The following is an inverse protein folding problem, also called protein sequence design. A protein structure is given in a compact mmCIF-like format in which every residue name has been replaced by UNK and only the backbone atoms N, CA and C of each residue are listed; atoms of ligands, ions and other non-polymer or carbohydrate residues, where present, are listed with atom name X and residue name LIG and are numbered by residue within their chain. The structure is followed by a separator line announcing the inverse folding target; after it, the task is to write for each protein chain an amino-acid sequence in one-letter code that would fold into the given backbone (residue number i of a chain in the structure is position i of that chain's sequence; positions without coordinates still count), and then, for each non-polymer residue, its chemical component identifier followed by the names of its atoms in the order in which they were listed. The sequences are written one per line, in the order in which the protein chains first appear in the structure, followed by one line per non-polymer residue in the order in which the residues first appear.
data_IF_114714997117
#
_entry.id   IF_114714997117
#
_cell.length_a   1.000
_cell.length_b   1.000
_cell.length_c   1.000
_cell.angle_alpha   90.00
_cell.angle_beta   90.00
_cell.angle_gamma   90.00
#
_symmetry.space_group_name_H-M   'P 1'
#
loop_
_entity.id
_entity.type
_entity.pdbx_description
1 polymer ?
#
# COMPACT_ATOMS: atom_id res chain seq x y z
N UNK A 1 -7.35 -8.09 3.54
CA UNK A 1 -8.60 -9.55 2.71
C UNK A 1 -8.64 -9.46 1.18
N UNK A 2 -8.92 -10.21 1.06
CA UNK A 2 -9.58 -10.73 -0.53
C UNK A 2 -10.44 -10.29 -0.62
N UNK A 3 -11.35 -10.43 -1.61
CA UNK A 3 -12.49 -9.62 -1.74
C UNK A 3 -13.66 -11.19 -2.10
N UNK A 4 -13.23 -12.25 -1.50
CA UNK A 4 -13.74 -13.50 -1.98
C UNK A 4 -15.17 -13.71 -0.39
N UNK A 5 -15.60 -12.51 0.30
CA UNK A 5 -16.92 -12.92 0.99
C UNK A 5 -18.02 -13.79 -0.08
N UNK A 6 -18.06 -13.88 -1.02
CA UNK A 6 -19.36 -14.67 -1.48
C UNK A 6 -18.76 -15.43 -2.75
N UNK A 7 -19.34 -16.25 -3.31
CA UNK A 7 -18.66 -16.85 -4.33
C UNK A 7 -19.14 -16.10 -5.57
N UNK A 8 -18.58 -16.11 -6.30
CA UNK A 8 -18.65 -15.25 -7.96
C UNK A 8 -19.78 -15.86 -8.55
N UNK A 9 -20.60 -15.62 -9.25
CA UNK A 9 -21.83 -15.35 -9.44
C UNK A 9 -21.67 -16.42 -10.81
N UNK A 10 -21.96 -17.52 -10.97
CA UNK A 10 -22.46 -18.69 -11.93
C UNK A 10 -23.53 -18.67 -12.88
N UNK A 11 -23.36 -18.55 -14.11
CA UNK A 11 -24.58 -17.98 -14.63
C UNK A 11 -25.50 -19.52 -14.72
N UNK A 12 -27.17 -19.29 -14.52
CA UNK A 12 -28.08 -19.50 -14.18
C UNK A 12 -27.66 -20.24 -12.52
N UNK A 13 -27.01 -20.65 -11.89
CA UNK A 13 -26.63 -20.91 -10.55
C UNK A 13 -26.63 -19.57 -9.49
N UNK A 14 -27.22 -19.85 -8.70
CA UNK A 14 -27.71 -18.96 -6.99
C UNK A 14 -26.94 -19.57 -6.39
N UNK A 15 -26.37 -18.68 -4.94
CA UNK A 15 -26.03 -19.98 -3.47
C UNK A 15 -27.10 -19.66 -2.86
N UNK A 16 -26.73 -21.02 -2.24
CA UNK A 16 -28.35 -21.68 -1.98
C UNK A 16 -27.83 -21.48 -0.01
N UNK A 17 -28.46 -19.88 -0.38
CA UNK A 17 -28.23 -19.38 1.13
C UNK A 17 -29.90 -18.83 1.09
N UNK A 18 -31.22 -19.71 0.75
CA UNK A 18 -32.46 -19.46 0.65
C UNK A 18 -33.19 -19.51 2.17
N UNK A 19 -32.38 -20.64 2.91
CA UNK A 19 -33.08 -21.32 3.71
C UNK A 19 -32.42 -19.96 4.98
N UNK A 20 -30.78 -19.65 5.22
CA UNK A 20 -30.40 -18.81 6.11
C UNK A 20 -30.87 -17.39 5.74
N UNK A 21 -31.57 -16.88 4.95
CA UNK A 21 -32.17 -15.67 4.27
C UNK A 21 -34.14 -15.57 5.01
N UNK A 22 -34.70 -16.34 4.68
CA UNK A 22 -35.77 -17.06 5.59
C UNK A 22 -35.66 -17.02 7.07
N UNK A 23 -34.19 -17.49 7.69
CA UNK A 23 -34.30 -17.27 9.23
C UNK A 23 -33.74 -16.10 9.45
N UNK A 24 -33.01 -15.88 8.83
CA UNK A 24 -31.93 -14.27 9.36
C UNK A 24 -32.39 -12.91 8.72
N UNK A 25 -33.01 -13.34 7.59
CA UNK A 25 -33.33 -12.28 6.63
C UNK A 25 -34.56 -11.02 6.96
N UNK A 26 -35.16 -11.08 7.91
CA UNK A 26 -36.33 -10.32 8.07
C UNK A 26 -36.13 -9.21 8.83
N UNK A 27 -36.76 -8.27 7.86
CA UNK A 27 -35.93 -6.90 7.89
C UNK A 27 -35.61 -5.95 6.47
N UNK A 28 -35.32 -6.63 5.82
CA UNK A 28 -34.67 -6.74 4.59
C UNK A 28 -35.54 -6.74 3.42
N UNK A 29 -35.88 -5.87 2.65
CA UNK A 29 -36.56 -5.74 1.14
C UNK A 29 -36.39 -6.82 0.42
N UNK A 30 -34.45 -6.65 0.43
CA UNK A 30 -34.06 -7.79 -0.66
C UNK A 30 -32.98 -8.33 -0.01
N UNK A 31 -33.23 -9.96 -0.65
CA UNK A 31 -31.75 -10.60 -0.22
C UNK A 31 -30.66 -10.10 -0.59
N UNK A 32 -30.19 -9.87 -1.74
CA UNK A 32 -29.46 -8.76 -2.09
C UNK A 32 -28.65 -7.84 -0.86
N UNK A 33 -29.56 -6.96 -0.71
CA UNK A 33 -28.92 -5.91 0.34
C UNK A 33 -28.95 -6.66 1.74
N UNK A 34 -29.26 -7.72 2.33
CA UNK A 34 -29.01 -8.68 3.34
C UNK A 34 -28.08 -8.63 3.67
N UNK A 35 -27.51 -9.85 2.26
CA UNK A 35 -26.46 -10.09 1.67
C UNK A 35 -25.00 -9.31 1.73
N UNK A 36 -25.32 -7.98 1.29
CA UNK A 36 -24.15 -6.97 1.74
C UNK A 36 -24.10 -6.27 3.28
N UNK A 37 -25.27 -6.25 3.79
CA UNK A 37 -24.98 -6.45 4.90
C UNK A 37 -24.23 -7.12 5.88
N UNK A 38 -24.66 -8.15 5.55
CA UNK A 38 -23.61 -9.71 6.12
C UNK A 38 -21.86 -9.36 6.09
N UNK A 39 -21.43 -8.66 4.92
CA UNK A 39 -20.56 -8.33 4.44
C UNK A 39 -19.98 -7.23 5.11
N UNK A 40 -20.71 -6.27 5.22
CA UNK A 40 -20.69 -5.34 5.95
C UNK A 40 -20.04 -5.14 7.26
N UNK A 41 -21.15 -5.96 8.17
CA UNK A 41 -20.68 -6.31 9.64
C UNK A 41 -19.80 -6.91 9.58
N UNK A 42 -19.18 -8.27 8.97
CA UNK A 42 -18.07 -8.74 9.16
C UNK A 42 -17.13 -7.72 8.60
N UNK A 43 -16.65 -6.86 7.86
CA UNK A 43 -15.57 -5.79 7.70
C UNK A 43 -15.69 -5.23 9.11
N UNK A 44 -16.64 -4.70 9.39
CA UNK A 44 -16.50 -3.41 10.20
C UNK A 44 -16.48 -4.25 11.97
N UNK A 45 -16.72 -5.29 12.17
CA UNK A 45 -16.70 -6.10 13.19
C UNK A 45 -15.05 -6.29 13.61
N UNK A 46 -15.05 -6.88 12.34
CA UNK A 46 -13.48 -7.54 12.28
C UNK A 46 -11.92 -6.38 12.41
N UNK A 47 -12.27 -5.15 11.52
CA UNK A 47 -12.08 -3.85 11.77
C UNK A 47 -11.81 -3.62 13.36
N UNK A 48 -12.53 -4.16 14.16
CA UNK A 48 -13.05 -3.30 15.61
C UNK A 48 -12.33 -4.46 16.08
N UNK A 49 -12.75 -5.84 16.12
CA UNK A 49 -11.50 -6.91 17.15
C UNK A 49 -10.15 -6.27 16.92
N UNK A 50 -9.95 -6.33 15.44
CA UNK A 50 -8.22 -6.19 15.77
C UNK A 50 -8.22 -5.32 16.23
N UNK A 51 -8.80 -3.89 15.94
CA UNK A 51 -8.23 -2.49 16.86
C UNK A 51 -7.97 -2.56 18.69
N UNK A 52 -9.24 -3.62 19.02
CA UNK A 52 -9.50 -3.94 20.13
C UNK A 52 -7.84 -4.69 20.70
N UNK A 53 -7.48 -5.62 20.19
CA UNK A 53 -6.17 -6.58 20.33
C UNK A 53 -5.44 -6.44 20.08
N UNK A 54 -4.88 -5.72 18.60
CA UNK A 54 -3.35 -5.04 18.53
C UNK A 54 -4.06 -3.61 17.28
N UNK A 55 -3.85 -2.28 18.55
CA UNK A 55 -4.20 -1.37 17.50
C UNK A 55 -3.21 -0.79 16.56
N UNK A 56 -2.05 -1.52 16.30
CA UNK A 56 -1.01 -0.92 15.44
C UNK A 56 -1.17 -1.53 14.36
N UNK A 57 -2.00 -2.94 14.72
CA UNK A 57 -2.02 -3.70 13.40
C UNK A 57 -2.95 -3.04 12.03
N UNK A 58 -3.08 -3.10 10.79
CA UNK A 58 -3.86 -2.37 9.76
C UNK A 58 -4.38 -3.27 9.17
N UNK A 59 -6.36 -2.64 9.04
CA UNK A 59 -6.64 -3.67 8.01
C UNK A 59 -7.08 -2.87 6.94
N UNK A 60 -7.29 -3.72 5.69
CA UNK A 60 -7.54 -3.76 4.53
C UNK A 60 -8.10 -4.26 3.92
N UNK A 61 -8.92 -4.35 2.60
CA UNK A 61 -9.26 -5.09 2.09
C UNK A 61 -9.39 -4.50 -0.02
N UNK A 62 -8.24 -5.78 -0.74
CA UNK A 62 -8.40 -5.75 -1.60
C UNK A 62 -9.16 -6.24 -3.13
N UNK A 63 -10.86 -5.63 -3.49
CA UNK A 63 -11.50 -5.63 -4.13
C UNK A 63 -11.68 -5.73 -5.53
N UNK A 64 -12.42 -6.42 -6.20
CA UNK A 64 -12.48 -5.79 -7.49
C UNK A 64 -12.70 -4.12 -8.21
N UNK A 65 -11.55 -3.86 -9.10
CA UNK A 65 -11.15 -2.63 -9.66
C UNK A 65 -12.54 -2.17 -9.91
N UNK A 66 -13.55 -2.89 -9.73
CA UNK A 66 -15.44 -1.83 -10.30
C UNK A 66 -15.79 -2.28 -9.26
N UNK A 67 -16.44 -1.20 -8.34
CA UNK A 67 -17.63 -1.08 -7.55
C UNK A 67 -18.46 -0.76 -8.10
N UNK A 68 -18.71 -0.43 -8.94
CA UNK A 68 -20.18 -0.11 -10.00
C UNK A 68 -19.84 0.29 -11.03
N UNK A 69 -20.68 0.72 -12.19
CA UNK A 69 -20.35 1.29 -13.62
C UNK A 69 -21.58 2.56 -13.39
N UNK A 70 -21.10 3.46 -13.91
CA UNK A 70 -22.00 4.72 -14.07
C UNK A 70 -23.53 4.19 -14.36
N UNK A 71 -23.65 3.25 -15.45
CA UNK A 71 -24.81 3.17 -16.20
C UNK A 71 -25.61 2.35 -14.88
N UNK A 72 -25.26 1.81 -13.90
CA UNK A 72 -25.94 0.98 -12.96
C UNK A 72 -26.01 1.95 -11.65
N UNK A 73 -25.58 2.83 -11.66
CA UNK A 73 -25.16 3.93 -10.48
C UNK A 73 -24.52 4.87 -10.72
N UNK A 74 -25.40 6.40 -10.64
CA UNK A 74 -24.24 7.45 -10.94
C UNK A 74 -23.29 8.03 -10.22
N UNK A 75 -22.98 7.32 -9.23
CA UNK A 75 -21.60 7.57 -8.40
C UNK A 75 -20.17 6.70 -8.92
N UNK A 76 -21.16 5.35 -9.55
CA UNK A 76 -20.78 4.10 -10.33
C UNK A 76 -18.57 5.13 -11.53
N UNK A 77 -18.03 4.07 -11.57
CA UNK A 77 -17.11 4.10 -12.51
C UNK A 77 -17.78 4.31 -13.92
N UNK A 78 -16.85 5.23 -14.88
CA UNK A 78 -17.67 4.93 -16.16
C UNK A 78 -16.88 3.71 -17.22
N UNK A 79 -17.19 2.90 -16.60
CA UNK A 79 -16.82 1.12 -17.00
C UNK A 79 -17.72 0.60 -17.52
N UNK A 80 -17.95 -0.58 -17.87
CA UNK A 80 -18.79 -1.37 -18.59
C UNK A 80 -18.48 -2.80 -18.12
N UNK A 81 -17.75 -3.42 -17.08
CA UNK A 81 -17.67 -4.55 -16.22
C UNK A 81 -17.99 -4.93 -15.40
N UNK A 82 -17.77 -6.10 -14.86
CA UNK A 82 -18.31 -6.97 -13.37
C UNK A 82 -18.33 -6.01 -12.26
N UNK A 83 -19.12 -5.88 -11.79
CA UNK A 83 -19.53 -4.69 -10.64
C UNK A 83 -19.20 -5.68 -9.11
N UNK A 84 -18.36 -5.32 -7.96
CA UNK A 84 -18.21 -6.03 -7.64
C UNK A 84 -19.75 -5.65 -6.23
N UNK A 85 -20.58 -4.91 -6.02
CA UNK A 85 -21.54 -4.55 -5.69
C UNK A 85 -22.77 -5.12 -5.75
N UNK A 86 -23.00 -6.15 -6.97
CA UNK A 86 -23.81 -6.52 -7.49
C UNK A 86 -23.73 -8.38 -7.52
N UNK A 87 -21.97 -8.50 -8.39
CA UNK A 87 -21.67 -9.83 -8.20
C UNK A 87 -21.55 -10.58 -6.60
N UNK A 88 -20.69 -9.80 -6.08
CA UNK A 88 -20.30 -10.02 -4.23
C UNK A 88 -20.76 -9.90 -3.56
N UNK A 89 -21.37 -8.49 -3.95
CA UNK A 89 -22.36 -8.21 -2.49
C UNK A 89 -21.19 -7.11 -1.62
N UNK A 90 -20.28 -6.77 -2.48
CA UNK A 90 -18.81 -6.33 -1.43
C UNK A 90 -19.56 -4.74 -1.67
N UNK A 91 -19.97 -3.84 -1.22
CA UNK A 91 -19.99 -2.31 -0.98
C UNK A 91 -18.99 -1.75 -0.42
N UNK A 92 -17.80 -1.88 -1.20
CA UNK A 92 -15.83 -0.99 -1.33
C UNK A 92 -16.35 0.62 -1.04
N UNK A 93 -16.93 1.06 -1.62
CA UNK A 93 -17.47 2.43 -1.56
C UNK A 93 -17.92 2.88 0.01
N UNK A 94 -19.05 2.23 0.62
CA UNK A 94 -19.12 2.24 1.77
C UNK A 94 -18.28 2.26 2.51
N UNK A 95 -17.68 1.05 2.45
CA UNK A 95 -16.15 0.88 3.44
C UNK A 95 -15.33 1.58 3.59
N UNK A 96 -14.88 2.34 2.16
CA UNK A 96 -14.12 3.76 2.50
C UNK A 96 -14.47 4.72 3.16
N UNK A 97 -16.23 5.38 2.83
CA UNK A 97 -16.70 6.15 3.07
C UNK A 97 -16.70 6.35 4.52
N UNK A 98 -17.51 5.15 5.04
CA UNK A 98 -17.58 5.23 6.58
C UNK A 98 -16.02 4.66 7.58
N UNK A 99 -15.15 4.67 6.55
CA UNK A 99 -13.72 4.55 7.18
C UNK A 99 -13.83 3.41 7.96
N UNK A 100 -14.57 1.95 7.91
CA UNK A 100 -14.36 1.07 8.59
C UNK A 100 -12.64 0.13 7.89
N UNK A 101 -12.14 0.31 7.11
CA UNK A 101 -10.77 0.18 7.00
C UNK A 101 -9.92 0.65 6.90
N UNK A 102 -8.33 0.77 7.33
CA UNK A 102 -7.16 1.49 6.84
C UNK A 102 -6.89 1.08 5.54
N UNK A 103 -7.14 1.12 4.68
CA UNK A 103 -6.86 0.84 3.57
C UNK A 103 -7.57 -0.08 2.54
N UNK A 104 -7.69 0.40 1.33
CA UNK A 104 -7.99 -0.12 0.21
C UNK A 104 -7.22 -0.92 -1.51
N UNK A 105 -7.23 -1.64 -1.59
CA UNK A 105 -6.90 -2.30 -2.41
C UNK A 105 -7.75 -2.48 -4.39
N UNK A 106 -8.00 -1.21 -4.52
CA UNK A 106 -8.91 -2.29 -5.91
C UNK A 106 -7.87 -2.84 -6.80
N UNK A 107 -8.17 -4.05 -7.17
CA UNK A 107 -7.53 -4.78 -8.49
C UNK A 107 -7.99 -4.04 -9.81
N UNK A 108 -7.20 -3.37 -10.22
CA UNK A 108 -7.27 -2.29 -11.74
C UNK A 108 -6.34 -3.34 -11.97
N UNK A 109 -6.82 -4.52 -12.64
CA UNK A 109 -6.41 -5.52 -13.04
C UNK A 109 -6.15 -5.16 -14.67
N UNK A 110 -6.37 -4.52 -15.24
CA UNK A 110 -6.68 -3.87 -17.03
C UNK A 110 -5.44 -3.23 -17.49
N UNK A 111 -5.63 -2.77 -18.54
CA UNK A 111 -3.97 -2.03 -19.17
C UNK A 111 -4.96 -0.67 -19.06
N UNK A 112 -3.61 0.43 -19.80
CA UNK A 112 -4.57 1.89 -19.82
C UNK A 112 -5.22 1.43 -21.53
N UNK A 113 -6.30 2.07 -21.60
CA UNK A 113 -7.20 2.78 -22.38
C UNK A 113 -7.53 1.11 -22.87
N UNK A 114 -7.72 0.08 -22.02
CA UNK A 114 -9.03 -0.95 -22.40
C UNK A 114 -10.47 -0.42 -22.40
N UNK A 115 -11.30 -0.38 -23.33
CA UNK A 115 -12.48 0.04 -23.38
C UNK A 115 -13.73 -0.25 -22.25
N UNK A 116 -13.74 -1.58 -21.72
CA UNK A 116 -14.68 -2.03 -21.23
C UNK A 116 -14.33 -1.32 -19.38
N UNK A 117 -13.06 -1.37 -19.13
CA UNK A 117 -12.69 -1.22 -17.85
C UNK A 117 -10.96 -0.46 -17.75
N UNK A 118 -11.27 1.00 -18.56
CA UNK A 118 -10.06 1.43 -18.21
C UNK A 118 -9.29 2.25 -17.37
N UNK A 119 -7.48 1.48 -17.12
CA UNK A 119 -7.06 1.67 -15.91
C UNK A 119 -7.47 3.63 -15.58
N UNK A 120 -7.20 4.23 -16.97
CA UNK A 120 -6.92 5.54 -16.94
C UNK A 120 -8.21 6.42 -16.27
N UNK A 121 -9.48 5.52 -15.64
CA UNK A 121 -10.42 5.97 -15.43
C UNK A 121 -11.08 5.78 -14.43
N UNK A 122 -10.22 4.39 -13.91
CA UNK A 122 -10.81 4.01 -12.44
C UNK A 122 -9.70 4.11 -11.77
N UNK A 123 -8.49 4.73 -11.91
CA UNK A 123 -7.75 5.00 -10.81
C UNK A 123 -8.30 6.48 -10.52
N UNK A 124 -8.16 7.54 -11.22
CA UNK A 124 -9.42 9.01 -10.63
C UNK A 124 -10.41 8.33 -10.34
N UNK A 125 -10.82 7.26 -10.37
CA UNK A 125 -12.09 7.29 -9.48
C UNK A 125 -12.22 6.80 -8.61
N UNK A 126 -11.04 5.67 -8.14
CA UNK A 126 -10.76 5.19 -6.52
C UNK A 126 -10.45 6.44 -5.94
N UNK A 127 -9.54 7.46 -6.84
CA UNK A 127 -8.80 8.68 -5.97
C UNK A 127 -9.98 9.38 -5.43
N UNK A 128 -11.02 9.96 -6.18
CA UNK A 128 -11.88 10.50 -5.75
C UNK A 128 -12.54 10.12 -4.49
N UNK A 129 -13.14 8.46 -4.45
CA UNK A 129 -13.71 7.87 -3.62
C UNK A 129 -12.86 7.81 -2.18
N UNK A 130 -11.50 7.76 -2.54
CA UNK A 130 -10.86 7.87 -1.12
C UNK A 130 -10.36 9.47 -0.48
N UNK A 131 -10.59 10.35 -1.56
CA UNK A 131 -10.22 11.75 -0.94
C UNK A 131 -10.97 12.13 -0.06
N UNK A 132 -10.33 12.94 0.77
CA UNK A 132 -11.18 13.68 2.02
C UNK A 132 -11.08 12.18 3.09
N UNK A 133 -11.01 10.93 3.17
CA UNK A 133 -10.96 9.98 3.95
C UNK A 133 -9.50 9.31 4.75
N UNK A 134 -9.60 8.57 5.91
CA UNK A 134 -7.98 8.02 6.49
C UNK A 134 -8.20 6.55 6.20
N UNK A 135 -8.88 6.63 4.68
CA UNK A 135 -8.56 5.17 4.22
C UNK A 135 -7.51 5.33 2.95
N UNK A 136 -6.12 5.03 3.59
CA UNK A 136 -5.10 4.80 2.58
C UNK A 136 -5.81 3.85 1.04
N UNK A 137 -5.22 4.68 -0.23
CA UNK A 137 -5.69 3.87 -1.86
C UNK A 137 -3.97 3.19 -2.01
N UNK A 138 -4.38 1.94 -2.19
CA UNK A 138 -3.03 1.40 -2.92
C UNK A 138 -3.78 0.79 -4.09
N UNK A 139 -3.09 1.06 -5.85
CA UNK A 139 -3.58 0.38 -6.63
C UNK A 139 -3.10 -0.70 -7.11
N UNK A 140 -4.10 -2.37 -7.13
CA UNK A 140 -3.98 -3.56 -7.42
C UNK A 140 -3.24 -3.72 -8.63
N UNK A 141 -2.20 -4.11 -8.70
CA UNK A 141 -1.49 -3.98 -10.54
C UNK A 141 -1.14 -5.52 -10.52
N UNK A 142 -1.56 -5.83 -12.30
CA UNK A 142 -1.60 -7.29 -12.79
C UNK A 142 -0.24 -7.94 -13.17
N UNK A 143 0.41 -8.16 -12.95
CA UNK A 143 1.32 -8.41 -13.47
C UNK A 143 1.54 -9.60 -13.79
N UNK A 144 0.97 -10.65 -13.23
CA UNK A 144 0.46 -11.86 -13.75
C UNK A 144 0.25 -12.23 -14.89
N UNK A 145 -0.23 -10.64 -15.91
CA UNK A 145 -0.90 -10.86 -17.08
C UNK A 145 0.96 -10.44 -17.99
N UNK A 146 1.74 -10.21 -17.59
CA UNK A 146 2.44 -9.81 -18.33
C UNK A 146 2.93 -10.84 -18.97
N UNK A 147 3.57 -10.91 -20.67
CA UNK A 147 3.55 -11.98 -21.11
C UNK A 147 3.10 -13.27 -21.32
N UNK A 148 1.98 -13.07 -20.68
CA UNK A 148 0.95 -13.85 -20.58
C UNK A 148 0.48 -14.30 -21.67
N UNK A 149 0.06 -15.56 -22.50
CA UNK A 149 -0.39 -16.12 -23.50
C UNK A 149 -1.48 -15.87 -23.69
N UNK A 150 -2.69 -15.51 -24.98
CA UNK A 150 -3.66 -14.64 -24.99
C UNK A 150 -4.41 -13.46 -24.41
N UNK A 151 -3.02 -12.60 -23.66
CA UNK A 151 -3.55 -11.57 -23.22
C UNK A 151 -3.48 -10.21 -24.46
N UNK A 152 -3.78 -9.20 -24.29
CA UNK A 152 -3.55 -7.99 -25.32
C UNK A 152 -2.22 -7.52 -25.37
N UNK A 153 -1.76 -6.71 -26.66
CA UNK A 153 -0.82 -6.59 -27.01
C UNK A 153 -0.09 -5.62 -26.33
N UNK A 154 -0.57 -4.71 -24.71
CA UNK A 154 -0.32 -4.05 -24.27
C UNK A 154 0.54 -4.92 -22.80
N UNK A 155 -0.19 -5.95 -22.88
CA UNK A 155 0.56 -6.83 -21.71
C UNK A 155 2.07 -7.68 -21.80
N UNK A 156 2.90 -7.17 -23.11
CA UNK A 156 4.21 -7.66 -24.08
C UNK A 156 5.16 -6.68 -24.08
N UNK A 157 3.99 -5.35 -23.21
CA UNK A 157 4.96 -4.01 -23.71
C UNK A 157 5.95 -4.16 -21.91
N UNK A 158 7.61 -4.19 -21.62
CA UNK A 158 7.97 -4.06 -20.87
C UNK A 158 7.33 -2.73 -20.39
N UNK A 159 7.14 -1.95 -20.42
CA UNK A 159 6.88 -0.36 -19.81
C UNK A 159 5.36 -0.47 -19.16
N UNK A 160 4.58 -1.25 -19.78
CA UNK A 160 2.99 -1.17 -19.24
C UNK A 160 3.17 -0.65 -17.93
N UNK A 161 3.54 -1.74 -17.17
CA UNK A 161 3.58 -1.71 -15.93
C UNK A 161 3.98 -0.23 -14.85
N UNK A 162 5.41 0.36 -15.35
CA UNK A 162 6.25 1.29 -15.06
C UNK A 162 5.09 2.70 -15.73
N UNK A 163 4.54 2.63 -17.05
CA UNK A 163 2.65 3.26 -17.36
C UNK A 163 2.21 3.62 -16.19
N UNK A 164 1.77 2.81 -15.47
CA UNK A 164 0.53 2.29 -14.64
C UNK A 164 1.29 3.34 -13.16
N UNK A 165 1.83 3.13 -13.25
CA UNK A 165 2.85 3.44 -11.97
C UNK A 165 3.45 5.46 -12.15
N UNK A 166 3.64 5.46 -13.09
CA UNK A 166 3.82 6.97 -13.50
C UNK A 166 2.87 7.64 -13.53
N UNK A 167 1.52 7.11 -14.21
CA UNK A 167 0.12 7.86 -14.01
C UNK A 167 -0.22 7.69 -12.49
N UNK A 168 -0.12 6.98 -11.77
CA UNK A 168 -0.80 7.19 -10.45
C UNK A 168 0.08 8.00 -9.84
N UNK A 169 1.25 8.94 -9.86
CA UNK A 169 1.75 10.08 -9.49
C UNK A 169 1.05 11.17 -9.04
N UNK A 170 -0.23 11.21 -10.67
CA UNK A 170 -0.74 12.59 -10.20
C UNK A 170 -2.07 12.14 -9.73
N UNK A 171 -2.36 11.53 -9.09
CA UNK A 171 -3.69 11.24 -7.68
C UNK A 171 -2.65 11.34 -6.48
N UNK A 172 -2.80 12.16 -5.72
CA UNK A 172 -2.64 12.15 -4.42
C UNK A 172 -3.22 11.45 -3.17
N UNK A 173 -4.25 10.81 -3.63
CA UNK A 173 -4.61 9.70 -2.89
C UNK A 173 -4.32 8.50 -3.08
N UNK A 174 -3.58 8.07 -4.36
CA UNK A 174 -2.57 6.99 -4.44
C UNK A 174 -1.70 6.56 -3.78
N UNK A 175 -1.43 5.78 -2.43
CA UNK A 175 -0.36 6.29 -1.47
C UNK A 175 0.76 5.19 -1.72
N UNK A 176 0.61 3.98 -3.37
CA UNK A 176 1.50 3.29 -3.60
C UNK A 176 0.55 2.01 -4.42
N UNK A 177 1.15 0.67 -4.36
CA UNK A 177 1.22 0.27 -5.59
C UNK A 177 1.49 -1.47 -4.77
N UNK A 178 0.05 -2.60 -5.09
CA UNK A 178 0.63 -4.30 -4.79
C UNK A 178 0.52 -4.74 -5.80
N UNK A 179 1.63 -5.46 -6.52
CA UNK A 179 2.09 -6.18 -7.29
C UNK A 179 1.34 -7.59 -7.49
N UNK A 180 0.35 -8.34 -8.05
CA UNK A 180 -0.22 -9.33 -8.07
C UNK A 180 0.45 -10.31 -9.58
N UNK A 181 1.31 -11.20 -8.67
CA UNK A 181 1.84 -12.30 -7.83
C UNK A 181 2.92 -11.97 -7.81
N UNK A 182 3.37 -12.52 -6.61
CA UNK A 182 5.19 -12.36 -6.56
C UNK A 182 5.81 -12.97 -7.33
N UNK A 183 5.58 -14.53 -7.81
CA UNK A 183 6.23 -15.72 -8.38
C UNK A 183 6.34 -14.51 -10.06
N UNK A 184 5.02 -13.69 -10.98
CA UNK A 184 5.77 -13.48 -11.93
C UNK A 184 6.72 -11.58 -11.60
N UNK A 185 6.34 -11.42 -10.73
CA UNK A 185 7.45 -10.52 -10.48
C UNK A 185 8.66 -10.81 -10.48
N UNK A 186 9.63 -11.68 -9.76
CA UNK A 186 10.47 -12.33 -9.86
C UNK A 186 10.64 -13.04 -10.92
N UNK A 187 9.86 -13.58 -11.42
CA UNK A 187 10.40 -13.76 -12.75
C UNK A 187 10.67 -13.46 -14.52
N UNK A 188 9.91 -11.80 -14.17
CA UNK A 188 10.12 -11.10 -14.61
C UNK A 188 10.29 -11.45 -16.31
N UNK A 189 9.70 -12.27 -16.83
CA UNK A 189 9.64 -12.98 -18.66
C UNK A 189 10.19 -11.78 -19.24
N UNK A 190 10.07 -10.53 -19.26
CA UNK A 190 10.40 -9.32 -20.50
C UNK A 190 10.93 -8.32 -19.93
N UNK A 191 11.50 -8.27 -18.69
CA UNK A 191 12.27 -6.87 -17.87
C UNK A 191 11.45 -6.11 -17.41
N UNK A 192 9.82 -6.53 -17.32
CA UNK A 192 8.52 -5.67 -16.99
C UNK A 192 9.66 -4.68 -15.56
N UNK A 193 9.53 -6.15 -14.44
CA UNK A 193 10.20 -5.79 -13.35
C UNK A 193 11.22 -5.23 -12.93
N UNK A 194 12.11 -5.10 -13.71
CA UNK A 194 13.39 -4.75 -13.44
C UNK A 194 13.20 -2.89 -14.25
N UNK A 195 12.26 -2.72 -15.67
CA UNK A 195 12.13 -1.52 -15.55
C UNK A 195 10.73 -0.89 -14.24
N UNK A 196 9.98 -1.22 -13.96
CA UNK A 196 9.23 -0.34 -12.80
C UNK A 196 10.01 -0.18 -11.96
N UNK A 197 11.31 -1.30 -11.33
CA UNK A 197 11.82 -1.13 -10.59
C UNK A 197 13.03 0.06 -10.22
N UNK A 198 13.68 -0.09 -11.57
CA UNK A 198 14.39 1.06 -12.20
C UNK A 198 13.98 2.59 -12.11
N UNK A 199 12.67 2.69 -12.65
CA UNK A 199 11.96 4.04 -12.84
C UNK A 199 11.56 4.74 -11.56
N UNK A 200 10.98 3.47 -10.80
CA UNK A 200 9.70 4.17 -9.39
C UNK A 200 10.57 3.52 -7.92
N UNK A 201 11.16 2.59 -8.06
CA UNK A 201 11.87 2.11 -6.76
C UNK A 201 13.20 2.23 -6.45
N UNK A 202 14.30 3.33 -6.75
CA UNK A 202 15.41 3.54 -7.03
C UNK A 202 16.12 3.97 -5.65
N UNK A 203 14.93 4.82 -4.95
CA UNK A 203 15.45 4.78 -3.29
C UNK A 203 14.64 4.21 -2.47
N UNK A 204 15.14 4.05 -1.08
CA UNK A 204 14.08 3.67 -0.30
C UNK A 204 13.03 4.68 0.41
N UNK A 205 12.22 4.17 0.61
CA UNK A 205 10.67 4.87 0.80
C UNK A 205 10.31 4.15 2.29
N UNK A 206 10.04 5.47 3.39
CA UNK A 206 8.92 5.39 4.24
C UNK A 206 7.74 4.60 3.77
N UNK A 207 6.79 3.93 4.89
CA UNK A 207 5.76 3.61 4.52
C UNK A 207 4.60 5.09 5.25
N UNK A 208 3.73 5.32 4.50
CA UNK A 208 3.06 6.28 4.94
C UNK A 208 2.43 6.62 6.15
N UNK A 209 2.42 7.14 6.84
CA UNK A 209 1.89 6.96 8.35
C UNK A 209 0.15 7.14 8.39
N UNK A 210 -0.42 6.65 8.87
CA UNK A 210 -1.77 6.44 9.50
C UNK A 210 -1.93 7.58 10.53
N UNK A 211 -2.15 8.32 10.69
CA UNK A 211 -2.25 9.62 12.33
C UNK A 211 -3.34 9.16 13.24
N UNK A 212 -4.76 8.44 12.21
CA UNK A 212 -5.59 7.90 13.13
C UNK A 212 -5.17 6.54 13.89
N UNK A 213 -3.98 6.06 13.73
CA UNK A 213 -4.13 4.73 14.60
C UNK A 213 -3.49 5.11 15.45
N UNK A 214 -3.18 4.43 16.53
CA UNK A 214 -2.77 4.83 18.27
C UNK A 214 -0.97 4.46 17.93
N UNK A 215 -0.53 5.91 17.98
CA UNK A 215 1.12 5.96 18.22
C UNK A 215 1.41 6.57 19.96
N UNK A 216 2.50 5.58 20.30
CA UNK A 216 3.33 5.98 21.15
C UNK A 216 4.38 7.17 21.04
N UNK A 217 5.01 8.08 21.38
CA UNK A 217 5.82 9.05 21.46
C UNK A 217 7.19 8.21 21.17
N UNK A 218 8.35 8.61 20.63
CA UNK A 218 9.27 8.19 20.57
C UNK A 218 10.44 9.32 20.75
N UNK A 219 11.56 8.73 21.23
CA UNK A 219 12.73 9.53 21.53
C UNK A 219 13.31 9.92 20.21
N UNK A 220 14.42 10.62 19.90
CA UNK A 220 14.79 10.29 18.86
C UNK A 220 16.47 8.67 19.22
N UNK A 221 16.83 8.29 18.13
CA UNK A 221 17.70 7.27 18.72
C UNK A 221 19.56 8.15 18.57
N UNK A 222 20.46 7.83 19.04
CA UNK A 222 21.69 8.12 18.94
C UNK A 222 22.32 7.10 18.09
N UNK A 223 22.98 8.28 17.04
CA UNK A 223 24.35 7.14 16.08
C UNK A 223 25.58 7.29 17.26
N UNK A 224 25.71 6.15 17.92
CA UNK A 224 26.79 6.42 18.92
C UNK A 224 28.36 6.21 18.59
N UNK A 225 28.18 5.41 17.11
CA UNK A 225 29.61 5.33 16.69
C UNK A 225 29.38 5.27 15.04
N UNK A 226 30.32 6.13 14.58
CA UNK A 226 30.46 5.95 13.14
C UNK A 226 31.90 6.15 12.56
N UNK A 227 32.13 4.79 11.98
CA UNK A 227 33.82 4.20 11.80
C UNK A 227 33.64 4.06 10.04
N UNK A 228 34.74 4.62 9.42
CA UNK A 228 34.95 4.82 8.32
C UNK A 228 35.91 2.96 8.03
N UNK A 229 35.77 2.89 7.48
CA UNK A 229 36.35 1.33 6.92
C UNK A 229 36.44 1.40 5.08
N UNK A 230 36.97 0.48 4.31
CA UNK A 230 37.10 -0.07 3.07
C UNK A 230 36.16 -0.41 2.53
N UNK A 231 35.03 -0.81 3.29
CA UNK A 231 33.77 -1.13 3.11
C UNK A 231 32.67 0.36 3.05
N UNK A 232 33.20 0.97 3.58
CA UNK A 232 32.03 2.15 3.67
C UNK A 232 32.43 3.05 4.78
N UNK A 233 31.00 3.16 5.69
CA UNK A 233 30.83 3.99 6.99
C UNK A 233 29.82 3.15 7.75
N UNK A 234 30.34 2.55 8.61
CA UNK A 234 29.45 1.66 9.61
C UNK A 234 29.26 2.68 10.68
N UNK A 235 27.95 2.56 11.23
CA UNK A 235 26.76 3.20 12.08
C UNK A 235 26.30 2.20 13.20
N UNK A 236 27.03 2.04 14.53
CA UNK A 236 26.15 1.74 15.80
C UNK A 236 25.11 2.74 16.03
N UNK A 237 23.86 2.38 16.00
CA UNK A 237 22.73 3.11 16.45
C UNK A 237 22.24 2.32 17.46
N UNK A 238 21.78 3.18 18.38
CA UNK A 238 20.97 3.13 20.16
C UNK A 238 19.56 3.84 20.03
N UNK A 239 18.75 3.18 20.31
CA UNK A 239 17.47 3.79 21.37
C UNK A 239 17.78 4.08 22.69
N UNK A 240 17.16 4.59 23.12
CA UNK A 240 17.20 5.71 24.55
C UNK A 240 15.58 5.15 25.14
N UNK A 241 14.78 4.84 24.22
CA UNK A 241 12.90 4.69 24.53
C UNK A 241 12.14 4.92 23.39
N UNK A 242 11.08 3.61 23.74
CA UNK A 242 10.04 3.73 23.00
C UNK A 242 10.29 2.18 22.26
N UNK A 243 9.13 2.05 21.84
CA UNK A 243 8.80 0.39 21.06
C UNK A 243 9.11 0.67 19.79
N UNK A 244 10.42 0.97 19.67
CA UNK A 244 11.38 0.77 18.24
C UNK A 244 11.29 -0.44 17.41
N UNK A 245 10.85 -0.50 16.54
CA UNK A 245 10.85 -1.69 15.38
C UNK A 245 11.93 -1.51 14.50
N UNK A 246 12.17 -0.31 13.35
CA UNK A 246 13.32 -0.02 12.91
C UNK A 246 14.02 1.09 13.40
N UNK A 247 14.81 1.35 12.58
CA UNK A 247 15.60 2.89 12.32
C UNK A 247 15.32 3.49 10.60
N UNK A 248 15.34 4.59 10.55
CA UNK A 248 15.83 5.22 9.18
C UNK A 248 17.02 6.14 9.16
N UNK A 249 18.05 5.72 8.25
CA UNK A 249 19.26 6.32 8.22
C UNK A 249 19.35 7.27 7.23
N UNK A 250 19.88 8.79 7.60
CA UNK A 250 20.16 10.03 6.28
C UNK A 250 21.34 10.25 6.16
N UNK A 251 21.90 10.52 4.96
CA UNK A 251 23.12 10.82 4.48
C UNK A 251 22.91 12.12 4.07
N UNK A 252 24.23 13.10 4.70
CA UNK A 252 24.31 14.73 4.22
C UNK A 252 25.91 14.80 3.71
N UNK A 253 26.06 15.62 2.97
CA UNK A 253 27.95 15.93 2.68
C UNK A 253 27.70 17.17 3.55
N UNK A 254 28.74 17.10 3.86
CA UNK A 254 29.56 17.85 4.96
C UNK A 254 29.78 19.32 4.23
N UNK A 255 28.72 20.34 4.84
CA UNK A 255 28.38 21.79 4.34
C UNK A 255 26.89 21.86 4.03
N UNK A 256 26.48 20.17 3.66
CA UNK A 256 25.15 21.03 3.88
C UNK A 256 24.51 21.11 4.91
N UNK A 257 23.13 21.84 5.14
CA UNK A 257 22.44 21.67 6.21
C UNK A 257 21.51 20.47 6.34
N UNK A 258 21.82 19.69 7.45
CA UNK A 258 20.96 18.50 7.92
C UNK A 258 19.48 18.66 8.02
N UNK A 259 18.78 18.67 6.73
CA UNK A 259 17.40 18.87 6.80
C UNK A 259 16.17 17.46 6.21
N UNK A 260 15.31 17.23 7.55
CA UNK A 260 14.80 15.77 6.65
C UNK A 260 13.30 16.36 5.82
N UNK A 261 13.10 16.04 4.47
CA UNK A 261 12.23 16.28 3.82
C UNK A 261 11.69 15.40 3.14
N UNK A 262 10.29 15.59 2.59
CA UNK A 262 9.56 13.93 1.94
C UNK A 262 10.01 13.61 0.82
N UNK A 263 11.14 13.61 0.24
CA UNK A 263 11.56 13.43 -1.42
C UNK A 263 12.35 12.52 -1.26
N UNK A 264 13.04 11.70 -0.13
CA UNK A 264 13.77 10.95 0.39
C UNK A 264 14.80 10.81 -0.54
N UNK A 265 15.36 12.32 -0.85
CA UNK A 265 17.09 12.01 -1.56
C UNK A 265 18.09 12.16 -0.64
N UNK A 266 17.98 11.97 1.08
CA UNK A 266 19.21 11.83 1.85
C UNK A 266 18.80 10.57 2.30
N UNK A 267 17.85 10.07 2.43
CA UNK A 267 16.87 8.07 2.88
C UNK A 267 18.07 7.39 2.36
N UNK A 268 19.33 6.76 3.32
CA UNK A 268 20.37 5.59 2.33
C UNK A 268 19.86 4.45 2.84
N UNK A 269 18.72 4.17 3.98
CA UNK A 269 18.38 2.75 4.51
C UNK A 269 17.43 2.93 5.54
N UNK A 270 16.67 2.05 5.57
CA UNK A 270 16.20 1.37 7.17
C UNK A 270 16.55 0.15 6.97
N UNK A 271 16.28 -0.21 8.33
CA UNK A 271 16.48 -1.50 9.25
C UNK A 271 15.75 -1.49 10.08
N UNK A 272 15.61 -2.49 10.66
CA UNK A 272 15.31 -3.32 11.77
C UNK A 272 16.09 -3.32 12.77
N UNK A 273 15.62 -2.83 14.01
CA UNK A 273 15.83 -2.78 15.64
C UNK A 273 16.43 -4.24 15.83
N UNK A 274 17.63 -4.38 15.97
CA UNK A 274 18.27 -6.01 16.88
C UNK A 274 18.33 -6.06 18.39
N UNK A 275 17.62 -4.81 18.85
CA UNK A 275 17.69 -5.17 20.12
C UNK A 275 18.22 -3.76 20.90
N UNK A 276 19.25 -3.34 21.28
CA UNK A 276 19.74 -2.49 22.41
C UNK A 276 20.66 -1.32 21.03
N UNK A 277 21.63 -1.95 20.46
CA UNK A 277 22.49 -0.99 19.60
C UNK A 277 22.23 -2.44 18.24
N UNK A 278 22.18 -1.46 17.23
CA UNK A 278 22.01 -1.99 16.01
C UNK A 278 22.82 -1.04 14.77
N UNK A 279 23.38 -1.95 14.21
CA UNK A 279 24.36 -1.37 12.92
C UNK A 279 24.05 -1.37 11.87
N UNK A 280 24.63 -0.31 10.81
CA UNK A 280 24.23 0.09 9.72
C UNK A 280 25.34 0.34 8.74
N UNK A 281 25.60 -0.45 7.76
CA UNK A 281 26.82 -0.11 6.87
C UNK A 281 25.87 0.74 5.94
N UNK A 282 26.59 1.96 5.59
CA UNK A 282 26.58 2.31 4.86
C UNK A 282 27.54 2.07 3.33
N UNK A 283 27.57 1.24 2.39
CA UNK A 283 28.62 0.58 1.42
C UNK A 283 28.59 1.66 0.45
N UNK A 284 27.83 2.82 0.10
CA UNK A 284 27.67 3.57 -1.07
C UNK A 284 28.59 5.06 -0.54
N UNK A 285 28.74 5.65 0.48
CA UNK A 285 29.98 6.21 0.76
C UNK A 285 30.65 6.40 0.05
N UNK A 286 31.13 7.61 -0.33
CA UNK A 286 32.17 7.45 -1.43
C UNK A 286 33.72 7.84 -0.79
N UNK A 287 34.69 7.16 -1.12
CA UNK A 287 35.90 6.98 -0.11
C UNK A 287 36.36 8.97 -0.17
N UNK A 288 37.15 9.21 0.78
CA UNK A 288 37.23 10.87 1.23
C UNK A 288 36.72 11.82 1.54
N UNK A 289 35.19 11.49 1.02
CA UNK A 289 34.11 12.14 1.10
C UNK A 289 33.68 11.69 2.62
N UNK A 290 33.62 13.20 3.45
CA UNK A 290 33.10 13.50 4.41
C UNK A 290 31.53 13.47 4.54
N UNK A 291 30.79 13.00 5.37
CA UNK A 291 29.67 12.97 5.72
C UNK A 291 29.24 13.15 7.00
N UNK A 292 27.41 13.58 6.97
CA UNK A 292 26.59 13.76 8.42
C UNK A 292 25.73 13.15 8.06
N UNK A 293 25.63 11.96 9.36
CA UNK A 293 24.52 11.14 9.66
C UNK A 293 23.61 11.54 10.26
N UNK A 294 22.27 11.36 10.25
CA UNK A 294 21.29 11.61 11.24
C UNK A 294 20.05 9.78 10.90
N UNK A 295 20.04 9.37 12.29
CA UNK A 295 18.84 8.76 12.65
C UNK A 295 17.70 8.97 13.37
N UNK A 296 16.49 8.32 12.53
CA UNK A 296 15.36 8.29 13.16
C UNK A 296 14.90 7.01 13.45
N UNK A 297 14.23 6.90 14.65
CA UNK A 297 13.22 5.65 14.98
C UNK A 297 11.94 5.36 14.72
N UNK A 298 11.54 4.28 14.33
CA UNK A 298 10.79 4.02 13.63
C UNK A 298 9.90 2.74 14.65
N UNK A 299 8.58 3.19 14.86
CA UNK A 299 7.66 2.44 15.84
C UNK A 299 7.23 1.02 14.85
N UNK A 300 6.18 0.52 15.02
CA UNK A 300 5.20 -0.45 14.71
C UNK A 300 4.20 0.04 13.05
N UNK A 301 3.99 1.48 13.22
CA UNK A 301 3.17 2.10 12.18
C UNK A 301 4.02 2.64 11.45
N UNK A 302 5.14 2.85 11.67
CA UNK A 302 6.24 3.32 10.79
C UNK A 302 5.93 4.89 11.24
N UNK A 303 5.52 5.87 12.33
CA UNK A 303 5.28 7.10 12.92
C UNK A 303 7.44 7.10 12.96
N UNK A 304 7.51 8.23 13.19
CA UNK A 304 9.08 8.48 12.66
C UNK A 304 9.16 9.64 13.91
N UNK A 305 10.53 9.42 14.83
CA UNK A 305 10.81 9.69 15.98
C UNK A 305 11.32 11.47 15.39
N UNK A 306 11.57 12.25 16.03
CA UNK A 306 12.34 13.18 15.67
C UNK A 306 14.35 12.82 15.29
N UNK A 307 14.95 12.98 14.49
CA UNK A 307 15.97 13.53 14.13
C UNK A 307 17.26 12.84 15.32
N UNK A 308 17.99 12.14 15.31
CA UNK A 308 18.94 12.22 15.99
C UNK A 308 19.85 13.24 16.00
N UNK A 309 20.91 13.71 16.95
CA UNK A 309 22.01 14.78 16.85
C UNK A 309 22.37 14.60 16.18
N UNK A 310 23.19 15.31 14.57
CA UNK A 310 24.78 15.11 13.52
C UNK A 310 25.63 14.51 14.19
N UNK A 311 25.49 13.27 13.23
CA UNK A 311 27.23 12.25 13.48
C UNK A 311 28.15 12.99 12.14
N UNK A 312 29.01 13.10 12.98
CA UNK A 312 30.22 13.10 11.09
C UNK A 312 31.38 11.98 11.00
N UNK A 313 31.13 11.36 10.23
CA UNK A 313 31.98 10.42 9.35
C UNK A 313 32.80 10.48 8.57
#
# INVERSE_FOLDING_TARGET
FDDYFYPYPVAAQDFADDTTFAEHGAGWASKADWRRNNIDLLIQEMGQRIKEVKPWVKFGVSPFGIWRNKAADPLGSDTNGTQSYDANFADTRKWVIQEWIDYIVPQIYWHIGLAVADYAKLVPWWNEVATGTRVHLYVGQANYKVALAGQPAAWFDPIEISKHLTFNHDYPAVLGDVHFRAKIVIADPIGSSTKFVADHYAKPALVPRMPHLPSSPMLFPIIKKAHRSSAGVELTIRSLWGEITSYAVYRFKLGEEPCLSDDARNLIGILRSTGRETTFLDNTAVPEERYVYLATALDRLSNESPPSPPRFA
#
